data_IF_812909199157
#
_entry.id   IF_812909199157
#
_cell.length_a   1.000
_cell.length_b   1.000
_cell.length_c   1.000
_cell.angle_alpha   90.00
_cell.angle_beta   90.00
_cell.angle_gamma   90.00
#
_symmetry.space_group_name_H-M   'P 1'
#
loop_
_entity.id
_entity.type
_entity.pdbx_description
1 polymer ?
#
# COMPACT_ATOMS: atom_id res chain seq x y z
N UNK A 1 -58.86 -17.45 34.21
CA UNK A 1 -57.56 -18.35 33.98
C UNK A 1 -57.01 -17.16 32.66
N UNK A 2 -56.76 -16.93 31.87
CA UNK A 2 -55.99 -16.74 30.63
C UNK A 2 -54.48 -17.36 31.16
N UNK A 3 -54.19 -18.78 30.64
CA UNK A 3 -52.64 -19.37 30.50
C UNK A 3 -52.16 -18.67 29.63
N UNK A 4 -51.06 -17.64 29.71
CA UNK A 4 -50.08 -17.11 29.04
C UNK A 4 -49.21 -18.53 28.67
N UNK A 5 -49.22 -19.02 27.37
CA UNK A 5 -48.36 -19.59 27.11
C UNK A 5 -46.77 -18.90 26.27
N UNK A 6 -45.96 -19.27 27.14
CA UNK A 6 -44.68 -18.17 27.30
C UNK A 6 -44.45 -19.26 26.40
N UNK A 7 -44.12 -18.97 24.65
CA UNK A 7 -43.82 -19.18 23.55
C UNK A 7 -41.89 -19.35 24.23
N UNK A 8 -41.26 -20.29 24.62
CA UNK A 8 -39.81 -20.52 24.89
C UNK A 8 -39.03 -20.58 23.45
N UNK A 9 -38.50 -19.94 23.30
CA UNK A 9 -37.79 -19.35 21.41
C UNK A 9 -37.18 -21.09 21.39
N UNK A 10 -37.29 -21.30 19.92
CA UNK A 10 -36.83 -22.48 19.57
C UNK A 10 -34.93 -22.61 19.80
N UNK A 11 -34.49 -23.45 20.33
CA UNK A 11 -33.16 -23.82 20.46
C UNK A 11 -32.20 -23.38 19.51
N UNK A 12 -32.77 -23.73 18.32
CA UNK A 12 -32.82 -23.31 16.71
C UNK A 12 -32.21 -22.15 16.66
N UNK A 13 -33.21 -21.67 17.00
CA UNK A 13 -33.62 -19.62 17.02
C UNK A 13 -32.51 -18.88 17.99
N UNK A 14 -32.40 -19.32 18.63
CA UNK A 14 -31.52 -18.75 19.57
C UNK A 14 -29.62 -18.61 19.37
N UNK A 15 -29.65 -20.35 18.60
CA UNK A 15 -28.00 -20.23 18.28
C UNK A 15 -27.71 -19.70 17.01
N UNK A 16 -28.71 -19.31 15.95
CA UNK A 16 -29.34 -18.65 14.88
C UNK A 16 -28.80 -17.16 15.30
N UNK A 17 -29.20 -16.49 16.29
CA UNK A 17 -29.45 -15.24 16.96
C UNK A 17 -27.63 -14.78 17.07
N UNK A 18 -26.89 -15.96 18.23
CA UNK A 18 -26.27 -15.66 18.64
C UNK A 18 -25.16 -15.67 17.45
N UNK A 19 -25.48 -16.80 16.77
CA UNK A 19 -24.29 -16.36 15.25
C UNK A 19 -24.46 -15.27 14.71
N UNK A 20 -25.18 -14.65 14.60
CA UNK A 20 -25.62 -13.25 13.76
C UNK A 20 -25.23 -12.17 14.38
N UNK A 21 -25.34 -12.12 15.64
CA UNK A 21 -24.33 -11.48 16.69
C UNK A 21 -22.97 -11.30 16.63
N UNK A 22 -22.56 -12.84 16.74
CA UNK A 22 -21.02 -13.28 16.61
C UNK A 22 -20.56 -12.44 14.76
N UNK A 23 -21.05 -12.41 14.23
CA UNK A 23 -21.14 -11.70 12.39
C UNK A 23 -21.05 -10.44 12.73
N UNK A 24 -21.90 -9.94 13.14
CA UNK A 24 -21.99 -8.18 13.31
C UNK A 24 -20.96 -8.31 14.18
N UNK A 25 -20.12 -8.09 15.16
CA UNK A 25 -19.11 -7.73 15.65
C UNK A 25 -17.78 -8.14 15.17
N UNK A 26 -17.89 -9.28 14.35
CA UNK A 26 -16.31 -9.81 13.38
C UNK A 26 -16.65 -8.48 12.15
N UNK A 27 -17.61 -8.29 11.73
CA UNK A 27 -17.80 -7.60 10.83
C UNK A 27 -17.51 -6.03 10.82
N UNK A 28 -17.80 -5.50 12.35
CA UNK A 28 -17.67 -4.05 12.63
C UNK A 28 -15.84 -3.81 13.04
N UNK A 29 -15.08 -4.64 13.33
CA UNK A 29 -14.01 -4.76 13.98
C UNK A 29 -13.25 -5.44 12.26
N UNK A 30 -13.50 -5.97 11.08
CA UNK A 30 -13.07 -5.51 9.80
C UNK A 30 -13.45 -4.32 9.40
N UNK A 31 -14.25 -3.93 9.43
CA UNK A 31 -14.54 -2.38 8.85
C UNK A 31 -13.88 -1.44 9.04
N UNK A 32 -13.31 -1.52 10.96
CA UNK A 32 -12.57 -0.39 11.11
C UNK A 32 -11.20 -1.01 11.08
N UNK A 33 -10.47 -2.25 11.32
CA UNK A 33 -9.37 -2.59 10.83
C UNK A 33 -9.17 -2.08 9.30
N UNK A 34 -9.60 -2.50 8.51
CA UNK A 34 -9.87 -1.70 7.28
C UNK A 34 -9.86 -0.24 7.29
N UNK A 35 -10.54 0.49 7.68
CA UNK A 35 -10.71 1.79 7.94
C UNK A 35 -8.96 2.10 8.42
N UNK A 36 -8.45 1.60 9.65
CA UNK A 36 -7.01 2.01 9.94
C UNK A 36 -6.13 1.95 8.89
N UNK A 37 -6.04 0.61 8.59
CA UNK A 37 -4.78 0.19 7.04
C UNK A 37 -4.82 1.01 6.05
N UNK A 38 -6.49 1.91 5.43
CA UNK A 38 -6.46 2.62 4.67
C UNK A 38 -6.06 4.01 5.45
N UNK A 39 -6.19 4.62 6.42
CA UNK A 39 -5.44 5.85 6.83
C UNK A 39 -3.90 5.95 6.91
N UNK A 40 -3.30 4.49 7.41
CA UNK A 40 -2.02 4.43 7.31
C UNK A 40 -1.18 4.57 5.88
N UNK A 41 -2.13 3.95 5.19
CA UNK A 41 -1.40 3.71 3.78
C UNK A 41 -1.45 5.19 2.89
N UNK A 42 -2.76 5.97 3.23
CA UNK A 42 -2.61 7.11 2.52
C UNK A 42 -1.83 8.38 3.34
N UNK A 43 -1.43 8.22 4.71
CA UNK A 43 -0.69 8.98 5.72
C UNK A 43 0.62 8.41 4.89
N UNK A 44 0.81 7.54 4.43
CA UNK A 44 2.69 7.40 4.19
C UNK A 44 3.10 7.37 3.12
N UNK A 45 1.83 7.09 1.86
CA UNK A 45 2.12 7.91 0.75
C UNK A 45 1.83 9.42 0.38
N UNK A 46 1.09 9.91 0.98
CA UNK A 46 1.52 11.21 0.92
C UNK A 46 2.53 12.05 1.37
N UNK A 47 2.83 11.15 2.28
CA UNK A 47 4.49 11.33 3.24
C UNK A 47 5.04 11.31 1.83
N UNK A 48 5.60 9.95 1.48
CA UNK A 48 6.50 9.42 0.19
C UNK A 48 6.40 10.35 -1.12
N UNK A 49 5.48 10.89 -1.53
CA UNK A 49 5.00 12.12 -2.66
C UNK A 49 5.66 13.17 -2.16
N UNK A 50 5.87 13.59 -0.85
CA UNK A 50 6.36 14.92 -0.43
C UNK A 50 7.82 15.05 -0.31
N UNK A 51 8.42 13.34 0.52
CA UNK A 51 9.84 13.10 0.43
C UNK A 51 10.37 12.59 -1.25
N UNK A 52 10.23 12.34 -2.35
CA UNK A 52 10.30 12.04 -3.40
C UNK A 52 10.85 13.79 -3.86
N UNK A 53 9.56 14.79 -3.95
CA UNK A 53 9.67 15.84 -4.30
C UNK A 53 11.36 16.76 -3.95
N UNK A 54 11.18 17.01 -2.49
CA UNK A 54 11.60 17.50 -1.59
C UNK A 54 13.40 16.72 -1.30
N UNK A 55 13.37 15.59 -1.74
CA UNK A 55 14.57 14.99 -0.92
C UNK A 55 15.13 14.01 -1.90
N UNK A 56 14.49 13.06 -2.36
CA UNK A 56 14.97 12.16 -3.24
C UNK A 56 15.25 12.89 -4.65
N UNK A 57 14.50 13.75 -5.36
CA UNK A 57 15.18 14.21 -6.38
C UNK A 57 16.85 14.89 -6.14
N UNK A 58 17.09 15.43 -5.30
CA UNK A 58 18.48 16.24 -4.66
C UNK A 58 19.22 14.74 -4.49
N UNK A 59 19.37 13.43 -4.10
CA UNK A 59 19.78 12.54 -3.92
C UNK A 59 20.50 11.69 -5.05
N UNK A 60 18.78 11.94 -6.37
CA UNK A 60 19.34 11.75 -7.61
C UNK A 60 20.56 12.38 -8.29
N UNK A 61 19.89 13.70 -8.07
CA UNK A 61 21.50 15.13 -8.71
C UNK A 61 22.64 14.72 -8.11
N UNK A 62 22.41 14.32 -6.73
CA UNK A 62 24.12 13.89 -6.20
C UNK A 62 24.53 12.98 -6.83
N UNK A 63 24.28 12.03 -6.87
CA UNK A 63 24.93 10.47 -7.71
C UNK A 63 24.82 10.55 -8.80
N UNK A 64 24.40 11.34 -9.77
CA UNK A 64 24.55 11.75 -11.05
C UNK A 64 25.88 12.16 -11.03
N UNK A 65 26.33 13.36 -10.42
CA UNK A 65 27.18 14.39 -10.42
C UNK A 65 28.55 13.27 -9.72
N UNK A 66 27.96 12.32 -8.46
CA UNK A 66 29.03 11.74 -8.54
C UNK A 66 29.80 10.82 -9.43
N UNK A 67 28.97 10.36 -9.95
CA UNK A 67 29.03 8.93 -11.15
C UNK A 67 29.88 9.84 -12.00
N UNK A 68 29.61 10.87 -12.66
CA UNK A 68 29.81 12.26 -13.56
C UNK A 68 31.76 12.25 -13.25
N UNK A 69 31.55 12.40 -12.10
CA UNK A 69 33.13 12.89 -11.42
C UNK A 69 34.49 11.42 -11.56
N UNK A 70 33.25 10.58 -11.18
CA UNK A 70 34.34 9.09 -11.02
C UNK A 70 34.43 8.44 -12.70
N UNK A 71 33.77 8.79 -13.15
CA UNK A 71 34.20 8.45 -14.79
C UNK A 71 35.04 9.53 -15.28
N UNK A 72 35.21 10.80 -15.23
CA UNK A 72 36.28 11.69 -15.40
C UNK A 72 37.34 11.80 -14.46
N UNK A 73 37.11 10.93 -13.56
CA UNK A 73 38.57 10.84 -12.96
C UNK A 73 38.99 9.13 -13.82
N UNK A 74 38.32 8.17 -13.77
CA UNK A 74 38.87 7.23 -14.53
C UNK A 74 39.31 7.62 -16.16
N UNK A 75 38.98 8.36 -16.75
CA UNK A 75 39.39 8.92 -17.82
C UNK A 75 41.17 9.18 -17.86
N UNK A 76 41.20 10.15 -16.66
CA UNK A 76 42.04 11.02 -16.45
C UNK A 76 43.47 9.81 -16.26
N UNK A 77 42.69 8.95 -14.90
CA UNK A 77 44.19 7.89 -14.63
C UNK A 77 44.26 6.83 -14.93
N UNK A 78 43.11 6.40 -15.76
CA UNK A 78 43.35 5.11 -16.61
C UNK A 78 43.31 4.11 -15.41
N UNK A 79 42.99 3.90 -14.66
CA UNK A 79 43.59 2.66 -13.18
C UNK A 79 41.78 1.67 -13.13
N UNK A 80 42.10 0.52 -12.92
CA UNK A 80 41.17 -0.42 -12.87
C UNK A 80 40.30 -0.30 -11.68
N UNK A 81 41.22 0.58 -10.48
CA UNK A 81 40.55 0.93 -9.28
C UNK A 81 39.72 2.28 -9.69
N UNK A 82 39.70 3.05 -10.37
CA UNK A 82 39.14 4.33 -10.83
C UNK A 82 37.60 3.86 -11.92
N UNK A 83 38.23 2.71 -12.71
CA UNK A 83 37.19 2.05 -13.41
C UNK A 83 35.89 1.66 -13.07
N UNK A 84 36.46 0.92 -12.22
CA UNK A 84 35.18 0.37 -11.25
C UNK A 84 34.23 1.37 -10.14
N UNK A 85 35.12 2.34 -9.40
CA UNK A 85 34.22 3.40 -8.89
C UNK A 85 33.54 4.21 -10.04
N UNK A 86 33.86 4.16 -11.09
CA UNK A 86 32.91 4.73 -11.95
C UNK A 86 31.93 3.93 -11.92
N UNK A 87 31.77 2.83 -12.40
CA UNK A 87 31.08 1.89 -12.54
C UNK A 87 29.89 1.74 -11.65
N UNK A 88 30.33 1.37 -10.22
CA UNK A 88 30.12 1.60 -9.28
C UNK A 88 28.91 2.73 -9.11
N UNK A 89 29.18 4.08 -8.88
CA UNK A 89 28.54 5.63 -8.65
C UNK A 89 27.35 5.37 -9.79
N UNK A 90 27.96 5.05 -10.99
CA UNK A 90 26.51 4.80 -12.30
C UNK A 90 25.62 3.88 -12.39
N UNK A 91 25.60 2.45 -11.53
CA UNK A 91 25.12 2.25 -10.84
C UNK A 91 23.75 2.56 -9.83
N UNK A 92 24.58 3.13 -8.67
CA UNK A 92 23.94 3.62 -7.81
C UNK A 92 23.13 5.09 -7.92
N UNK A 93 23.61 5.98 -9.12
CA UNK A 93 22.93 6.83 -9.69
C UNK A 93 21.74 6.40 -10.22
N UNK A 94 21.47 5.39 -11.24
CA UNK A 94 20.65 4.88 -11.73
C UNK A 94 19.45 4.26 -11.01
N UNK A 95 20.05 3.47 -9.25
CA UNK A 95 19.08 3.33 -8.66
C UNK A 95 18.25 3.50 -8.09
N UNK A 96 18.97 5.27 -7.64
CA UNK A 96 18.61 6.45 -7.04
C UNK A 96 17.74 7.29 -7.75
N UNK A 97 17.74 7.00 -9.11
CA UNK A 97 16.86 7.85 -10.43
C UNK A 97 15.38 7.19 -10.53
N UNK A 98 15.62 5.41 -10.46
CA UNK A 98 14.71 5.19 -10.90
C UNK A 98 13.78 4.85 -9.52
N UNK A 99 14.50 5.07 -8.11
CA UNK A 99 13.34 5.44 -7.01
C UNK A 99 12.80 6.64 -6.92
N UNK A 100 13.74 8.00 -7.45
CA UNK A 100 13.10 9.49 -7.33
C UNK A 100 11.76 9.64 -8.34
N UNK A 101 12.00 8.71 -9.71
CA UNK A 101 11.65 8.90 -10.73
C UNK A 101 10.46 8.08 -11.32
N UNK A 102 10.91 6.68 -10.84
CA UNK A 102 10.05 5.68 -11.58
C UNK A 102 8.86 5.61 -11.30
N UNK A 103 8.35 5.43 -10.04
CA UNK A 103 6.38 5.56 -9.67
C UNK A 103 5.75 6.92 -10.24
N UNK A 104 6.54 8.29 -10.40
CA UNK A 104 6.51 8.80 -10.96
C UNK A 104 5.83 8.71 -12.55
N UNK A 105 6.56 7.86 -13.66
CA UNK A 105 6.27 7.87 -14.44
C UNK A 105 5.35 6.59 -14.31
N UNK A 106 5.20 5.46 -13.34
CA UNK A 106 3.69 4.87 -13.86
C UNK A 106 2.39 5.28 -13.21
N UNK A 107 2.71 6.21 -12.32
CA UNK A 107 1.56 6.74 -11.75
C UNK A 107 0.70 7.56 -13.20
N UNK A 108 1.20 7.92 -14.41
CA UNK A 108 0.80 8.65 -15.22
C UNK A 108 -0.41 7.84 -16.13
N UNK A 109 0.46 6.22 -16.34
CA UNK A 109 0.62 5.17 -17.45
C UNK A 109 -0.45 3.94 -16.98
N UNK A 110 -0.96 3.88 -15.47
CA UNK A 110 -2.00 3.15 -14.98
C UNK A 110 -3.62 2.52 -15.77
N UNK A 111 -3.10 2.26 -16.76
CA UNK A 111 -4.18 1.94 -17.43
C UNK A 111 -4.72 0.43 -16.84
N UNK A 112 -6.00 -0.02 -15.72
CA UNK A 112 -6.10 -1.28 -15.36
C UNK A 112 -6.01 -2.26 -17.13
N UNK A 113 -5.38 -3.59 -16.46
CA UNK A 113 -5.38 -4.68 -17.63
C UNK A 113 -7.19 -4.70 -18.06
N UNK A 114 -7.39 -4.97 -19.15
CA UNK A 114 -8.86 -5.91 -19.36
C UNK A 114 -9.14 -6.86 -18.54
N UNK A 115 -8.45 -7.48 -18.03
CA UNK A 115 -8.69 -8.79 -17.10
C UNK A 115 -9.09 -8.45 -15.83
N UNK A 116 -8.07 -7.06 -15.12
CA UNK A 116 -8.64 -6.50 -13.31
C UNK A 116 -10.04 -5.86 -13.86
N UNK A 117 -9.90 -5.12 -14.95
CA UNK A 117 -11.45 -4.60 -15.45
C UNK A 117 -12.99 -5.81 -15.47
N UNK A 118 -12.29 -6.74 -16.03
CA UNK A 118 -13.52 -8.34 -16.25
C UNK A 118 -13.57 -8.47 -14.73
N UNK A 119 -12.64 -8.80 -13.82
CA UNK A 119 -12.53 -9.35 -12.61
C UNK A 119 -12.95 -8.47 -11.76
N UNK A 120 -13.12 -7.15 -11.56
CA UNK A 120 -14.11 -5.95 -10.76
C UNK A 120 -15.46 -6.05 -11.11
N UNK A 121 -15.84 -6.12 -12.40
CA UNK A 121 -17.22 -6.47 -12.85
C UNK A 121 -17.79 -7.84 -12.76
N UNK A 122 -17.70 -8.76 -12.67
CA UNK A 122 -17.81 -9.94 -11.71
C UNK A 122 -17.92 -10.12 -10.39
N UNK A 123 -17.05 -9.49 -9.57
CA UNK A 123 -16.99 -9.12 -8.52
C UNK A 123 -18.35 -8.42 -8.20
N UNK A 124 -18.46 -7.28 -9.16
CA UNK A 124 -19.19 -5.90 -8.53
C UNK A 124 -20.76 -6.57 -8.80
N UNK A 125 -21.05 -7.67 -10.07
CA UNK A 125 -22.26 -8.22 -10.29
C UNK A 125 -22.75 -8.99 -8.94
N UNK A 126 -22.04 -9.72 -8.43
CA UNK A 126 -22.01 -10.56 -7.51
C UNK A 126 -22.60 -9.92 -5.87
N UNK A 127 -22.19 -9.13 -4.96
CA UNK A 127 -21.82 -8.14 -4.43
C UNK A 127 -22.28 -7.13 -4.51
N UNK A 128 -22.80 -6.30 -5.36
CA UNK A 128 -23.92 -5.05 -5.20
C UNK A 128 -25.04 -4.90 -4.70
N UNK A 129 -25.32 -4.29 -3.32
CA UNK A 129 -26.06 -3.79 -2.80
C UNK A 129 -27.38 -4.00 -3.02
N UNK A 130 -27.88 -3.23 -4.32
CA UNK A 130 -28.96 -3.53 -4.97
C UNK A 130 -29.77 -5.09 -5.19
N UNK A 131 -28.98 -6.26 -4.86
CA UNK A 131 -29.12 -7.74 -5.42
C UNK A 131 -29.43 -8.40 -3.70
N UNK A 132 -29.26 -7.04 -2.85
CA UNK A 132 -29.10 -8.09 -1.48
C UNK A 132 -30.69 -8.72 -1.00
N UNK A 133 -30.88 -9.38 -0.11
CA UNK A 133 -32.23 -9.88 0.31
C UNK A 133 -32.66 -8.81 1.56
N UNK A 134 -31.94 -8.57 2.53
CA UNK A 134 -32.20 -7.35 3.25
C UNK A 134 -31.03 -6.44 3.55
N UNK A 135 -31.65 -5.41 4.58
CA UNK A 135 -30.48 -4.57 5.23
C UNK A 135 -29.51 -5.05 5.50
N UNK A 136 -29.24 -5.90 6.10
CA UNK A 136 -28.03 -6.61 6.92
C UNK A 136 -27.17 -6.77 5.71
N UNK A 137 -27.73 -7.61 4.78
CA UNK A 137 -26.91 -7.57 3.58
C UNK A 137 -26.68 -6.88 2.77
N UNK A 138 -27.60 -5.90 2.78
CA UNK A 138 -27.13 -4.73 1.65
C UNK A 138 -25.82 -3.77 2.27
N UNK A 139 -25.76 -3.75 3.84
CA UNK A 139 -24.77 -3.12 4.45
C UNK A 139 -23.50 -3.89 4.30
N UNK A 140 -23.33 -5.13 4.11
CA UNK A 140 -22.56 -5.99 4.06
C UNK A 140 -22.07 -6.20 2.91
N UNK A 141 -22.82 -6.02 1.66
CA UNK A 141 -22.16 -5.52 0.70
C UNK A 141 -21.33 -4.53 -0.11
N UNK A 142 -22.20 -3.43 0.56
CA UNK A 142 -21.74 -1.87 0.97
C UNK A 142 -20.21 -2.00 1.03
N UNK A 143 -20.14 -3.00 2.40
CA UNK A 143 -18.66 -2.94 2.51
C UNK A 143 -17.75 -3.52 1.93
N UNK A 144 -18.65 -4.77 1.26
CA UNK A 144 -17.49 -5.73 -0.14
C UNK A 144 -17.20 -4.65 -1.12
N UNK A 145 -18.12 -3.74 -1.71
CA UNK A 145 -18.21 -3.24 -2.57
C UNK A 145 -17.01 -2.19 -2.41
N UNK A 146 -17.20 -1.28 -1.20
CA UNK A 146 -15.87 -0.42 -1.35
C UNK A 146 -14.63 -1.11 -1.14
N UNK A 147 -14.49 -2.14 -0.26
CA UNK A 147 -13.44 -2.93 -0.66
C UNK A 147 -12.63 -3.35 -2.37
N UNK A 148 -13.68 -3.74 -3.15
CA UNK A 148 -13.31 -3.96 -4.35
C UNK A 148 -13.09 -2.91 -5.38
N UNK A 149 -13.45 -1.79 -4.62
CA UNK A 149 -13.27 -0.43 -5.17
C UNK A 149 -11.81 -0.32 -4.83
N UNK A 150 -11.73 -0.35 -3.51
CA UNK A 150 -10.48 -0.15 -2.82
C UNK A 150 -9.09 -1.10 -4.11
N UNK A 151 -9.34 -2.25 -3.83
CA UNK A 151 -8.16 -3.42 -4.81
C UNK A 151 -8.28 -3.13 -6.22
N UNK A 152 -9.03 -2.47 -7.25
CA UNK A 152 -9.60 -2.06 -8.33
C UNK A 152 -8.82 -1.05 -8.74
N UNK A 153 -8.70 0.42 -7.76
CA UNK A 153 -8.27 1.19 -7.78
C UNK A 153 -6.36 0.99 -7.49
N UNK A 154 -6.19 0.07 -7.18
CA UNK A 154 -4.55 -0.21 -6.76
C UNK A 154 -3.85 -1.35 -7.61
N UNK A 155 -4.98 -1.74 -8.47
CA UNK A 155 -4.65 -2.92 -9.83
C UNK A 155 -4.86 -4.14 -9.02
N UNK A 156 -5.10 -4.37 -7.24
CA UNK A 156 -4.92 -5.89 -6.84
C UNK A 156 -5.59 -6.71 -6.81
N UNK A 157 -5.56 -7.32 -8.32
CA UNK A 157 -6.16 -8.72 -8.27
C UNK A 157 -6.59 -9.72 -7.79
N UNK A 158 -5.20 -10.05 -6.83
CA UNK A 158 -5.44 -11.22 -5.59
C UNK A 158 -6.74 -10.90 -4.97
N UNK A 159 -6.54 -9.49 -4.32
CA UNK A 159 -7.71 -9.04 -3.71
C UNK A 159 -9.36 -9.42 -4.70
N UNK A 160 -9.31 -8.75 -5.31
CA UNK A 160 -10.49 -9.24 -6.19
C UNK A 160 -10.97 -10.71 -6.43
N UNK A 161 -9.73 -11.37 -6.99
CA UNK A 161 -10.12 -12.86 -7.18
C UNK A 161 -10.79 -13.92 -5.64
N UNK A 162 -10.10 -13.20 -4.71
CA UNK A 162 -10.67 -13.56 -3.03
C UNK A 162 -11.58 -13.46 -2.82
N UNK A 163 -12.02 -12.06 -3.27
CA UNK A 163 -13.64 -11.72 -3.24
C UNK A 163 -14.51 -12.66 -3.62
N UNK A 164 -14.08 -12.65 -5.06
CA UNK A 164 -15.18 -13.89 -5.81
C UNK A 164 -15.12 -15.29 -5.23
N UNK A 165 -14.14 -15.57 -4.59
CA UNK A 165 -13.75 -17.18 -4.06
C UNK A 165 -14.55 -16.76 -2.85
N UNK A 166 -13.88 -16.44 -2.08
CA UNK A 166 -15.20 -16.29 -0.78
C UNK A 166 -16.41 -16.06 -0.80
N UNK A 167 -17.05 -15.23 -1.67
CA UNK A 167 -18.38 -15.37 -2.18
C UNK A 167 -19.33 -16.35 -2.78
N UNK A 168 -18.32 -17.61 -3.45
CA UNK A 168 -18.20 -19.06 -4.11
C UNK A 168 -18.94 -19.69 -2.74
N UNK A 169 -17.68 -19.64 -1.87
CA UNK A 169 -17.73 -20.50 -0.68
C UNK A 169 -18.90 -20.38 0.16
N UNK A 170 -19.39 -19.22 0.38
CA UNK A 170 -19.90 -19.08 1.16
C UNK A 170 -21.13 -19.11 0.79
N UNK A 171 -21.93 -19.31 -0.80
CA UNK A 171 -22.81 -19.75 -1.20
C UNK A 171 -22.62 -20.97 -1.79
N UNK A 172 -21.64 -22.07 -1.84
CA UNK A 172 -21.97 -23.38 -2.51
C UNK A 172 -23.26 -23.93 -1.34
N UNK A 173 -23.52 -24.62 -1.97
CA UNK A 173 -24.76 -25.52 -2.55
C UNK A 173 -24.43 -26.03 -0.81
N UNK A 174 -25.76 -24.94 -0.03
CA UNK A 174 -26.65 -25.35 1.21
C UNK A 174 -28.01 -25.81 0.78
N UNK A 175 -28.04 -27.05 0.57
CA UNK A 175 -29.61 -27.80 0.35
C UNK A 175 -30.81 -27.89 1.18
N UNK A 176 -31.58 -25.94 1.45
CA UNK A 176 -32.25 -26.21 2.10
C UNK A 176 -32.61 -24.39 2.71
N UNK A 177 -33.11 -23.99 3.09
CA UNK A 177 -34.06 -22.75 3.67
C UNK A 177 -33.96 -23.38 5.24
N UNK A 178 -33.20 -24.44 6.00
CA UNK A 178 -33.15 -24.36 6.66
C UNK A 178 -32.04 -23.82 7.41
N UNK A 179 -32.55 -23.91 9.30
CA UNK A 179 -32.01 -22.71 10.07
C UNK A 179 -30.55 -23.07 10.07
N UNK A 180 -30.10 -24.55 9.91
CA UNK A 180 -28.97 -25.16 10.18
C UNK A 180 -27.73 -24.40 8.75
N UNK A 181 -28.70 -24.31 7.53
CA UNK A 181 -28.32 -23.97 6.47
C UNK A 181 -27.58 -22.33 6.73
N UNK A 182 -28.12 -21.49 7.05
CA UNK A 182 -28.06 -20.23 7.56
C UNK A 182 -26.54 -20.28 8.48
N UNK A 183 -26.92 -20.88 9.49
CA UNK A 183 -25.69 -21.14 10.41
C UNK A 183 -24.59 -21.49 9.84
N UNK A 184 -24.19 -22.27 8.87
CA UNK A 184 -23.30 -22.46 8.39
C UNK A 184 -22.51 -21.78 7.47
N UNK A 185 -23.47 -21.09 6.89
CA UNK A 185 -23.43 -19.58 5.83
C UNK A 185 -22.56 -18.49 6.29
N UNK A 186 -23.51 -17.91 7.77
CA UNK A 186 -22.69 -17.44 8.85
C UNK A 186 -21.34 -17.49 9.20
N UNK A 187 -21.27 -18.68 9.79
CA UNK A 187 -19.72 -19.48 10.48
C UNK A 187 -18.50 -18.99 9.36
N UNK A 188 -19.22 -19.30 7.69
CA UNK A 188 -18.28 -19.42 6.59
C UNK A 188 -17.75 -17.83 6.49
N UNK A 189 -18.93 -16.84 7.03
CA UNK A 189 -18.75 -15.13 6.63
C UNK A 189 -17.73 -15.17 7.63
N UNK A 190 -18.01 -15.45 9.13
CA UNK A 190 -16.96 -15.44 10.13
C UNK A 190 -15.63 -15.88 10.06
N UNK A 191 -15.45 -16.65 9.46
CA UNK A 191 -14.28 -17.54 9.12
C UNK A 191 -13.19 -16.40 8.52
N UNK A 192 -14.00 -16.21 6.95
CA UNK A 192 -13.27 -15.28 6.45
C UNK A 192 -13.52 -13.68 6.39
N UNK A 193 -13.84 -13.28 7.39
CA UNK A 193 -13.61 -11.80 8.17
C UNK A 193 -12.70 -12.02 8.92
N UNK A 194 -12.41 -12.96 9.96
CA UNK A 194 -11.15 -13.31 10.79
C UNK A 194 -9.85 -13.11 9.82
N UNK A 195 -10.37 -14.27 8.98
CA UNK A 195 -8.73 -14.16 8.19
C UNK A 195 -8.30 -13.23 7.86
N UNK A 196 -9.50 -12.40 7.06
CA UNK A 196 -9.35 -10.72 6.26
C UNK A 196 -8.78 -10.02 7.70
N UNK A 197 -8.99 -10.08 8.56
CA UNK A 197 -8.48 -8.96 9.89
C UNK A 197 -7.05 -9.75 9.85
N UNK A 198 -6.84 -11.07 10.25
CA UNK A 198 -5.36 -11.42 10.22
C UNK A 198 -4.68 -10.94 9.68
N UNK A 199 -4.93 -10.68 8.09
CA UNK A 199 -3.99 -10.33 6.69
C UNK A 199 -3.82 -9.05 7.13
N UNK A 200 -4.91 -8.03 7.40
CA UNK A 200 -4.85 -6.39 7.74
C UNK A 200 -3.77 -6.36 8.78
N UNK A 201 -4.23 -7.31 9.77
CA UNK A 201 -2.99 -6.84 10.84
C UNK A 201 -1.15 -6.95 10.44
N UNK A 202 -1.09 -8.49 9.54
CA UNK A 202 0.51 -8.37 9.10
C UNK A 202 0.20 -7.14 7.73
N UNK A 203 0.09 -6.85 7.70
CA UNK A 203 -0.36 -5.83 6.47
C UNK A 203 0.14 -4.52 7.61
N UNK A 204 -0.74 -3.93 8.21
CA UNK A 204 -0.27 -2.77 8.75
C UNK A 204 0.75 -2.90 9.45
N UNK A 205 1.42 -4.24 10.35
CA UNK A 205 2.65 -4.32 11.03
C UNK A 205 3.74 -3.71 9.67
N UNK A 206 3.57 -4.78 8.31
CA UNK A 206 4.73 -4.30 7.17
C UNK A 206 4.83 -2.95 7.18
N UNK A 207 3.60 -2.21 6.71
CA UNK A 207 3.96 -0.76 6.62
C UNK A 207 4.43 0.19 7.67
N UNK A 208 3.87 -0.29 9.18
CA UNK A 208 5.05 0.23 10.11
C UNK A 208 5.95 -0.12 10.08
N UNK A 209 6.52 -0.95 9.78
CA UNK A 209 8.18 -1.32 9.32
C UNK A 209 9.09 -0.99 8.75
N UNK A 210 8.15 -0.32 7.67
CA UNK A 210 9.02 0.37 6.62
C UNK A 210 9.64 1.46 6.87
N UNK A 211 11.10 1.83 5.73
CA UNK A 211 11.90 2.52 5.82
C UNK A 211 11.10 3.89 5.89
N UNK A 212 10.17 4.09 4.61
CA UNK A 212 8.97 5.46 4.65
C UNK A 212 8.52 5.74 6.38
N UNK A 213 7.86 4.86 6.48
CA UNK A 213 7.11 4.88 7.94
C UNK A 213 8.27 5.68 9.26
N UNK A 214 9.62 4.87 8.96
CA UNK A 214 10.12 5.07 10.46
C UNK A 214 10.65 6.78 9.74
N UNK A 215 11.12 6.91 8.77
CA UNK A 215 11.23 8.40 8.13
C UNK A 215 9.93 9.29 8.86
N UNK A 216 8.90 9.05 8.55
CA UNK A 216 7.38 9.57 8.47
C UNK A 216 7.60 9.89 10.17
N UNK A 217 8.06 9.01 10.83
CA UNK A 217 8.04 9.33 12.44
C UNK A 217 8.64 10.11 12.94
N UNK A 218 10.35 10.08 12.08
CA UNK A 218 11.22 10.96 12.27
C UNK A 218 10.85 12.51 12.01
N UNK A 219 10.28 12.37 10.89
CA UNK A 219 9.39 14.14 10.66
C UNK A 219 8.68 14.64 11.55
N UNK A 220 7.95 13.58 12.04
CA UNK A 220 6.99 14.32 12.87
C UNK A 220 6.69 14.19 14.43
N UNK A 221 8.45 13.57 14.41
CA UNK A 221 8.99 14.11 15.87
C UNK A 221 9.82 15.15 16.11
N UNK A 222 10.44 15.82 14.80
CA UNK A 222 10.93 16.90 14.33
C UNK A 222 9.83 17.72 14.31
N UNK A 223 8.43 17.50 14.07
CA UNK A 223 7.79 18.66 13.79
C UNK A 223 7.16 19.30 15.28
N UNK A 224 7.30 18.03 16.06
CA UNK A 224 6.86 18.62 17.89
C UNK A 224 7.69 19.73 18.41
N UNK A 225 8.76 19.91 17.78
CA UNK A 225 9.79 20.64 18.09
C UNK A 225 9.71 21.80 17.12
N UNK A 226 8.92 22.05 16.36
CA UNK A 226 8.74 23.07 15.29
C UNK A 226 9.94 22.59 13.73
N UNK A 227 10.80 22.10 14.02
CA UNK A 227 11.57 21.64 13.01
C UNK A 227 11.11 20.85 11.72
N UNK A 228 11.28 21.30 10.61
CA UNK A 228 10.45 20.45 9.39
C UNK A 228 12.54 19.97 8.95
N UNK A 229 12.33 18.42 9.10
CA UNK A 229 13.39 17.10 8.68
C UNK A 229 13.54 17.21 7.39
N UNK A 230 12.54 17.57 6.25
CA UNK A 230 12.51 17.38 5.12
C UNK A 230 13.38 18.33 4.41
N UNK A 231 12.92 19.68 5.34
CA UNK A 231 13.43 20.56 4.22
C UNK A 231 15.28 20.85 5.15
N UNK A 232 15.37 20.43 6.44
CA UNK A 232 17.03 20.29 6.91
C UNK A 232 18.00 19.43 5.75
N UNK A 233 16.47 18.03 5.53
CA UNK A 233 17.83 16.91 4.68
C UNK A 233 17.87 17.81 3.25
N UNK A 234 16.98 18.20 2.81
CA UNK A 234 17.35 18.78 1.20
C UNK A 234 18.26 19.83 1.31
N UNK A 235 18.34 20.96 2.54
CA UNK A 235 19.39 21.93 2.79
C UNK A 235 20.62 21.32 2.63
N UNK A 236 20.93 20.17 3.55
CA UNK A 236 22.19 19.39 3.65
C UNK A 236 22.63 19.10 2.36
N UNK A 237 21.67 18.18 1.71
CA UNK A 237 22.13 17.20 0.49
C UNK A 237 22.47 18.52 -0.79
N UNK A 238 21.68 19.74 -1.01
CA UNK A 238 22.50 21.05 -1.55
C UNK A 238 23.28 21.56 -1.85
N UNK A 239 23.84 21.69 -0.14
CA UNK A 239 24.87 21.88 -0.08
C UNK A 239 25.98 20.67 -0.72
N UNK A 240 26.48 19.71 -0.71
CA UNK A 240 26.86 18.67 -0.93
C UNK A 240 26.65 18.75 -2.65
N UNK A 241 25.35 18.84 -2.94
CA UNK A 241 25.63 18.92 -4.55
C UNK A 241 27.04 20.21 -5.14
N UNK A 242 26.68 21.19 -4.21
CA UNK A 242 27.69 21.94 -4.64
C UNK A 242 28.83 22.04 -4.28
N UNK A 243 29.19 21.38 -3.10
CA UNK A 243 30.50 20.55 -3.13
C UNK A 243 30.86 19.39 -4.31
N UNK A 244 30.24 18.83 -4.60
CA UNK A 244 30.49 17.49 -5.89
C UNK A 244 29.91 18.99 -7.03
N UNK A 245 29.93 19.73 -7.08
CA UNK A 245 29.86 20.23 -8.39
C UNK A 245 31.13 21.13 -8.87
N UNK A 246 31.64 21.89 -7.32
CA UNK A 246 32.71 22.49 -7.31
C UNK A 246 34.04 21.39 -7.57
N UNK A 247 34.33 20.02 -7.23
CA UNK A 247 34.91 18.93 -7.20
C UNK A 247 34.64 18.27 -9.03
N UNK A 248 33.43 18.46 -9.14
CA UNK A 248 33.81 17.91 -10.96
C UNK A 248 34.23 19.27 -11.45
N UNK A 249 34.15 20.73 -11.60
CA UNK A 249 34.49 21.58 -12.14
C UNK A 249 36.18 21.71 -12.19
N UNK A 250 36.63 21.18 -10.97
CA UNK A 250 38.32 21.33 -10.63
C UNK A 250 39.05 19.86 -11.83
N UNK A 251 38.24 18.95 -11.61
CA UNK A 251 38.72 17.51 -12.22
C UNK A 251 38.60 17.70 -13.96
N UNK A 252 37.31 18.22 -14.40
CA UNK A 252 36.88 18.55 -15.86
C UNK A 252 37.73 20.19 -16.38
N UNK A 253 38.62 20.75 -15.67
CA UNK A 253 39.37 21.79 -16.13
C UNK A 253 40.03 20.69 -17.30
N UNK A 254 40.02 21.62 -18.47
CA UNK A 254 41.27 21.40 -19.48
C UNK A 254 42.80 21.19 -18.83
N UNK A 255 43.71 20.13 -18.66
CA UNK A 255 45.10 19.90 -18.59
C UNK A 255 45.38 20.77 -20.01
N UNK A 256 46.03 21.58 -20.26
CA UNK A 256 46.20 22.26 -21.23
C UNK A 256 46.78 23.90 -21.36
N UNK A 257 47.67 24.15 -20.41
CA UNK A 257 47.86 25.49 -20.17
C UNK A 257 49.39 25.29 -19.96
N UNK A 258 50.17 24.20 -19.62
CA UNK A 258 51.54 23.87 -19.21
C UNK A 258 52.26 23.49 -20.44
N UNK A 259 51.52 23.52 -22.01
CA UNK A 259 53.12 23.20 -22.56
C UNK A 259 53.28 24.66 -23.37
N UNK A 260 53.97 25.95 -23.17
CA UNK A 260 54.06 26.79 -24.39
C UNK A 260 55.48 27.72 -23.44
#
# INVERSE_FOLDING_TARGET
MTSEIILQPNPDAIALQEKREQLAAVRNALAERESEVAQLRAQLKSFEGRYLRQVAVLYAELDDLEARIAKREADLFDSEAARRRAEESRRQAQETHEAAFGDASEAEDFEPPSSLKTLFREVAKRIHPDFARDEAEAKYFTMLMARANQAYSRGDAEMLQRLLDDHLEINASVAGEDSAAEVLRITRQIRHAERDIARLDVEQQSLQSSEIAQLHLDAETAAREHRDLLTELASTIREQIADAQRRFDLVDQPTGAHER
#
